data_IF_156296869104
#
_entry.id   IF_156296869104
#
_cell.length_a   1.000
_cell.length_b   1.000
_cell.length_c   1.000
_cell.angle_alpha   90.00
_cell.angle_beta   90.00
_cell.angle_gamma   90.00
#
_symmetry.space_group_name_H-M   'P 1'
#
loop_
_entity.id
_entity.type
_entity.pdbx_description
1 polymer ?
#
# COMPACT_ATOMS: atom_id res chain seq x y z
N UNK A 1 56.83 3.05 -45.48
CA UNK A 1 57.34 2.11 -46.41
C UNK A 1 56.28 0.74 -46.11
N UNK A 2 55.68 0.20 -46.80
CA UNK A 2 54.51 0.64 -48.00
C UNK A 2 53.37 -0.30 -47.26
N UNK A 3 52.04 0.34 -47.96
CA UNK A 3 50.77 -0.20 -48.25
C UNK A 3 51.01 -0.44 -49.66
N UNK A 4 49.97 -0.98 -50.60
CA UNK A 4 48.81 -1.85 -50.21
C UNK A 4 48.64 -2.79 -50.93
N UNK A 5 47.51 -4.43 -51.42
CA UNK A 5 46.53 -3.20 -52.09
C UNK A 5 44.84 -4.01 -51.95
N UNK A 6 44.15 -3.41 -52.60
CA UNK A 6 42.75 -3.80 -52.84
C UNK A 6 42.79 -4.60 -53.73
N UNK A 7 41.89 -5.67 -54.72
CA UNK A 7 40.96 -4.90 -55.99
C UNK A 7 39.20 -5.43 -55.46
N UNK A 8 38.39 -4.34 -56.05
CA UNK A 8 38.13 -4.94 -57.42
C UNK A 8 36.75 -5.84 -57.28
N UNK A 9 35.57 -5.04 -57.58
CA UNK A 9 34.33 -4.78 -58.22
C UNK A 9 33.71 -6.44 -59.02
N UNK A 10 32.90 -6.61 -58.85
CA UNK A 10 32.37 -7.56 -60.07
C UNK A 10 30.89 -7.50 -60.11
N UNK A 11 30.55 -6.57 -60.75
CA UNK A 11 28.50 -6.05 -61.38
C UNK A 11 28.05 -7.21 -61.82
N UNK A 12 27.23 -7.46 -61.61
CA UNK A 12 26.25 -8.55 -62.66
C UNK A 12 24.87 -8.16 -62.44
N UNK A 13 24.72 -7.47 -63.52
CA UNK A 13 22.92 -6.89 -63.76
C UNK A 13 22.56 -8.15 -64.84
N UNK A 14 21.20 -8.42 -64.17
CA UNK A 14 20.40 -9.35 -64.83
C UNK A 14 19.32 -8.20 -65.00
N UNK A 15 18.61 -8.37 -66.38
CA UNK A 15 17.66 -7.55 -66.82
C UNK A 15 16.23 -8.55 -66.77
N UNK A 16 15.10 -7.87 -66.77
CA UNK A 16 13.93 -8.23 -67.29
C UNK A 16 13.07 -9.59 -66.57
N UNK A 17 11.79 -8.76 -66.86
CA UNK A 17 10.34 -9.22 -67.15
C UNK A 17 9.15 -8.35 -66.66
N UNK A 18 8.69 -7.19 -67.53
CA UNK A 18 7.61 -6.77 -66.83
C UNK A 18 6.03 -7.72 -67.21
N UNK A 19 5.31 -8.01 -66.51
CA UNK A 19 4.11 -8.93 -66.86
C UNK A 19 2.80 -7.97 -66.21
N UNK A 20 2.34 -6.95 -66.72
CA UNK A 20 1.08 -6.46 -66.04
C UNK A 20 0.35 -7.22 -66.58
N UNK A 21 -0.68 -8.22 -65.62
CA UNK A 21 -2.06 -8.59 -65.97
C UNK A 21 -2.72 -8.56 -64.62
N UNK A 22 -3.99 -8.13 -64.43
CA UNK A 22 -5.12 -8.77 -63.89
C UNK A 22 -5.35 -7.83 -62.87
N UNK A 23 -7.12 -7.23 -62.68
CA UNK A 23 -7.38 -6.18 -61.43
C UNK A 23 -7.45 -7.64 -60.78
N UNK A 24 -6.84 -7.57 -59.41
CA UNK A 24 -7.48 -8.73 -58.60
C UNK A 24 -8.56 -7.55 -57.48
N UNK A 25 -9.43 -8.23 -57.41
CA UNK A 25 -10.58 -7.62 -56.02
C UNK A 25 -9.31 -7.38 -54.59
N UNK A 26 -9.79 -6.12 -54.97
CA UNK A 26 -9.42 -5.86 -53.26
C UNK A 26 -9.95 -6.40 -52.36
N UNK A 27 -9.34 -7.78 -51.21
CA UNK A 27 -10.12 -8.42 -50.24
C UNK A 27 -10.72 -7.27 -49.30
N UNK A 28 -11.76 -7.58 -48.73
CA UNK A 28 -12.22 -6.27 -47.51
C UNK A 28 -10.94 -6.80 -46.50
N UNK A 29 -10.84 -5.50 -46.03
CA UNK A 29 -9.80 -5.48 -44.60
C UNK A 29 -10.60 -6.24 -43.58
N UNK A 30 -10.41 -7.45 -42.79
CA UNK A 30 -11.27 -8.09 -41.98
C UNK A 30 -10.92 -7.03 -41.12
N UNK A 31 -11.75 -6.59 -40.15
CA UNK A 31 -11.97 -5.42 -39.24
C UNK A 31 -11.30 -5.85 -37.99
N UNK A 32 -9.78 -5.37 -37.10
CA UNK A 32 -9.16 -6.55 -36.44
C UNK A 32 -10.22 -7.04 -35.04
N UNK A 33 -10.39 -8.50 -35.10
CA UNK A 33 -11.14 -8.86 -34.07
C UNK A 33 -10.72 -8.22 -32.77
N UNK A 34 -11.53 -7.55 -32.15
CA UNK A 34 -11.26 -7.08 -30.70
C UNK A 34 -11.22 -9.03 -30.25
N UNK A 35 -9.84 -8.67 -29.39
CA UNK A 35 -9.98 -9.88 -28.75
C UNK A 35 -11.30 -9.95 -27.86
N UNK A 36 -11.98 -11.54 -28.44
CA UNK A 36 -12.68 -11.56 -27.48
C UNK A 36 -12.24 -12.00 -25.98
N UNK A 37 -13.16 -11.20 -25.00
CA UNK A 37 -12.95 -11.42 -23.55
C UNK A 37 -12.85 -13.06 -23.37
N UNK A 38 -12.26 -13.69 -23.83
CA UNK A 38 -12.96 -15.10 -23.36
C UNK A 38 -12.63 -15.05 -21.57
N UNK A 39 -14.24 -15.25 -21.08
CA UNK A 39 -13.82 -15.29 -20.15
C UNK A 39 -13.03 -16.34 -19.30
N UNK A 40 -12.72 -16.44 -18.09
CA UNK A 40 -10.91 -17.42 -17.91
C UNK A 40 -12.15 -18.60 -17.92
N UNK A 41 -11.99 -19.63 -18.40
CA UNK A 41 -12.02 -21.11 -17.55
C UNK A 41 -11.92 -21.25 -16.26
N UNK A 42 -12.60 -21.71 -15.29
CA UNK A 42 -12.50 -21.44 -13.80
C UNK A 42 -11.51 -22.94 -13.89
N UNK A 43 -9.91 -22.51 -13.95
CA UNK A 43 -9.60 -23.15 -13.01
C UNK A 43 -9.37 -23.29 -11.61
N UNK A 44 -9.89 -24.63 -10.92
CA UNK A 44 -9.76 -24.33 -9.72
C UNK A 44 -8.68 -23.81 -9.63
N UNK A 45 -8.30 -22.27 -8.11
CA UNK A 45 -7.36 -21.77 -7.77
C UNK A 45 -6.52 -22.68 -7.40
N UNK A 46 -4.99 -22.99 -7.69
CA UNK A 46 -4.46 -23.23 -7.32
C UNK A 46 -4.32 -21.84 -6.40
N UNK A 47 -3.74 -21.82 -5.75
CA UNK A 47 -3.40 -20.91 -4.66
C UNK A 47 -2.19 -19.64 -4.74
N UNK A 48 -2.10 -19.19 -6.40
CA UNK A 48 -1.35 -18.58 -7.19
C UNK A 48 -0.73 -17.11 -6.18
N UNK A 49 -1.54 -16.94 -4.61
CA UNK A 49 -1.67 -15.72 -4.80
C UNK A 49 -2.12 -14.56 -5.08
N UNK A 50 -2.42 -14.58 -6.23
CA UNK A 50 -2.39 -13.47 -6.87
C UNK A 50 -4.09 -12.84 -6.45
N UNK A 51 -4.57 -11.73 -6.76
CA UNK A 51 -6.33 -11.27 -6.76
C UNK A 51 -6.89 -12.06 -7.25
N UNK A 52 -7.68 -12.55 -7.13
CA UNK A 52 -8.77 -13.49 -7.99
C UNK A 52 -9.67 -12.90 -8.27
N UNK A 53 -9.67 -11.81 -8.61
CA UNK A 53 -10.70 -10.46 -9.60
C UNK A 53 -10.05 -9.60 -9.61
N UNK A 54 -9.54 -8.87 -10.85
CA UNK A 54 -8.94 -7.78 -11.69
C UNK A 54 -10.27 -7.04 -12.19
N UNK A 55 -10.36 -6.36 -12.24
CA UNK A 55 -11.26 -5.24 -13.15
C UNK A 55 -10.42 -4.17 -13.75
N UNK A 56 -10.90 -3.26 -14.60
CA UNK A 56 -10.19 -2.28 -15.55
C UNK A 56 -9.11 -1.38 -15.02
N UNK A 57 -9.73 -0.77 -13.73
CA UNK A 57 -9.23 -0.13 -12.67
C UNK A 57 -8.72 -0.75 -11.11
N UNK A 58 -9.43 -1.87 -11.07
CA UNK A 58 -9.14 -2.26 -9.63
C UNK A 58 -8.72 -3.59 -9.93
N UNK A 59 -8.14 -3.91 -8.39
CA UNK A 59 -7.57 -5.38 -8.23
C UNK A 59 -7.96 -5.88 -6.73
N UNK A 60 -8.41 -7.22 -6.65
CA UNK A 60 -8.99 -7.32 -5.30
C UNK A 60 -7.87 -8.39 -4.95
N UNK A 61 -7.43 -7.90 -3.69
CA UNK A 61 -6.87 -9.08 -2.35
C UNK A 61 -7.68 -9.80 -1.89
N UNK A 62 -8.28 -10.91 -2.22
CA UNK A 62 -8.66 -11.88 -1.03
C UNK A 62 -8.56 -12.20 -0.02
N UNK A 63 -9.21 -12.84 0.74
CA UNK A 63 -8.82 -13.52 2.44
C UNK A 63 -10.19 -12.76 3.21
N UNK A 64 -10.70 -13.24 4.04
CA UNK A 64 -11.60 -13.81 5.25
C UNK A 64 -10.98 -12.85 6.51
N UNK A 65 -9.55 -13.32 6.55
CA UNK A 65 -9.03 -13.38 7.48
C UNK A 65 -7.41 -12.37 7.42
N UNK A 66 -7.42 -11.82 8.91
CA UNK A 66 -6.60 -10.88 8.41
C UNK A 66 -4.66 -11.88 8.22
N UNK A 67 -4.49 -13.14 8.19
CA UNK A 67 -3.37 -13.37 8.47
C UNK A 67 -3.16 -14.36 6.38
N UNK A 68 -4.55 -14.28 5.81
CA UNK A 68 -4.12 -14.75 4.38
C UNK A 68 -4.66 -13.45 3.44
N UNK A 69 -4.93 -12.31 4.27
CA UNK A 69 -4.98 -11.13 3.67
C UNK A 69 -3.32 -10.85 3.85
N UNK A 70 -2.59 -10.56 4.67
CA UNK A 70 -1.24 -9.97 4.29
C UNK A 70 -0.65 -11.48 3.56
N UNK A 71 -0.55 -12.64 3.99
CA UNK A 71 -0.26 -13.59 2.46
C UNK A 71 -0.01 -12.93 1.58
N UNK A 72 -1.46 -12.50 1.26
CA UNK A 72 -1.71 -12.01 -0.40
C UNK A 72 -1.33 -11.31 -0.81
N UNK A 73 -1.65 -9.80 0.14
CA UNK A 73 -0.87 -8.21 0.27
C UNK A 73 0.87 -8.55 -0.06
N UNK A 74 1.75 -10.11 0.93
CA UNK A 74 3.03 -9.67 0.73
C UNK A 74 3.18 -10.21 -0.45
N UNK A 75 3.10 -11.80 -0.95
CA UNK A 75 3.23 -11.78 -2.55
C UNK A 75 2.82 -11.03 -3.53
N UNK A 76 1.87 -10.50 -3.52
CA UNK A 76 2.08 -9.38 -4.43
C UNK A 76 2.40 -8.64 -4.81
N UNK A 77 2.58 -7.44 -3.70
CA UNK A 77 4.28 -6.86 -3.42
C UNK A 77 5.47 -7.13 -3.64
N UNK A 78 5.64 -8.83 -3.25
CA UNK A 78 7.20 -9.40 -3.83
C UNK A 78 6.39 -10.70 -4.53
N UNK A 79 6.45 -10.67 -5.79
CA UNK A 79 5.62 -11.48 -6.63
C UNK A 79 6.50 -12.71 -6.94
N UNK A 80 8.38 -12.35 -6.96
CA UNK A 80 9.35 -13.36 -7.37
C UNK A 80 10.48 -13.03 -6.68
N UNK A 81 11.44 -14.07 -7.16
CA UNK A 81 12.94 -14.34 -6.34
C UNK A 81 13.73 -13.04 -6.55
N UNK A 82 13.37 -12.42 -7.79
CA UNK A 82 13.98 -11.01 -7.74
C UNK A 82 13.80 -9.94 -6.94
N UNK A 83 12.84 -9.74 -6.20
CA UNK A 83 12.20 -8.47 -5.49
C UNK A 83 11.56 -9.43 -3.94
N UNK A 84 12.25 -10.24 -3.32
CA UNK A 84 12.66 -10.74 -2.43
C UNK A 84 12.58 -9.80 -1.26
N UNK A 85 11.44 -9.26 -0.09
CA UNK A 85 11.67 -8.88 1.03
C UNK A 85 13.13 -8.65 1.51
N UNK A 86 13.82 -7.94 2.30
CA UNK A 86 15.20 -8.03 3.15
C UNK A 86 14.65 -8.56 4.80
N UNK A 87 13.34 -8.80 5.28
CA UNK A 87 13.07 -9.51 6.53
C UNK A 87 11.37 -9.58 6.13
N UNK A 88 10.67 -11.09 7.37
CA UNK A 88 9.15 -10.53 7.64
C UNK A 88 8.82 -9.94 9.06
N UNK A 89 8.09 -9.39 8.67
CA UNK A 89 7.56 -9.20 10.35
C UNK A 89 6.66 -10.14 11.00
N UNK A 90 6.46 -11.05 12.07
CA UNK A 90 5.71 -11.51 12.85
C UNK A 90 5.22 -10.42 13.82
N UNK A 91 3.27 -10.60 13.62
CA UNK A 91 2.35 -10.03 14.44
C UNK A 91 1.79 -10.83 14.95
N UNK A 92 1.69 -10.20 15.99
CA UNK A 92 0.00 -11.35 16.71
C UNK A 92 -0.99 -10.75 16.01
N UNK A 93 -1.90 -11.00 15.71
CA UNK A 93 -3.36 -11.04 15.33
C UNK A 93 -4.20 -10.58 16.29
N UNK A 94 -4.27 -10.76 17.30
CA UNK A 94 -5.12 -10.24 18.38
C UNK A 94 -4.36 -8.70 19.04
N UNK A 95 -3.71 -8.07 18.67
CA UNK A 95 -3.77 -6.62 18.97
C UNK A 95 -3.27 -6.00 17.67
N UNK A 96 -4.71 -4.81 17.11
CA UNK A 96 -4.34 -4.40 15.64
C UNK A 96 -3.29 -2.88 16.32
N UNK A 97 -3.47 -2.36 17.46
CA UNK A 97 -2.07 -1.63 17.34
C UNK A 97 -0.61 -1.81 17.20
N UNK A 98 -0.36 -3.33 17.63
CA UNK A 98 1.09 -3.63 17.69
C UNK A 98 1.17 -3.65 15.86
N UNK A 99 0.19 -4.28 15.15
CA UNK A 99 0.06 -4.23 13.75
C UNK A 99 0.14 -3.46 13.23
N UNK A 100 -0.25 -2.09 13.50
CA UNK A 100 -1.16 -0.85 12.57
C UNK A 100 1.10 -0.10 13.18
N UNK A 101 1.45 -0.19 14.23
CA UNK A 101 2.81 -0.02 14.23
C UNK A 101 3.94 -0.64 14.02
N UNK A 102 4.05 -2.04 13.62
CA UNK A 102 4.81 -2.81 12.72
C UNK A 102 4.96 -2.52 11.19
N UNK A 103 3.92 -2.23 11.30
CA UNK A 103 3.70 -1.87 9.40
C UNK A 103 4.66 -0.74 8.83
N UNK A 104 5.04 0.06 10.02
CA UNK A 104 6.44 0.69 9.65
C UNK A 104 7.38 0.02 9.44
N UNK A 105 8.33 -1.14 9.35
CA UNK A 105 8.77 -1.78 9.45
C UNK A 105 9.05 -2.36 7.80
N UNK A 106 7.94 -1.95 7.09
CA UNK A 106 7.40 -1.94 5.67
C UNK A 106 8.60 -1.17 4.97
N UNK A 107 8.32 -0.14 5.54
CA UNK A 107 9.95 0.80 4.72
C UNK A 107 11.58 0.65 5.19
N UNK A 108 12.36 0.74 4.13
CA UNK A 108 13.74 0.54 4.26
C UNK A 108 14.24 1.45 5.96
N UNK A 109 14.84 1.03 6.16
CA UNK A 109 15.97 -0.30 5.68
C UNK A 109 15.78 -1.45 5.93
N UNK A 110 14.30 -1.59 6.73
CA UNK A 110 13.55 -3.38 7.16
C UNK A 110 13.61 -4.04 5.91
N UNK A 111 12.34 -3.33 4.96
CA UNK A 111 12.21 -3.96 3.92
C UNK A 111 11.66 -5.21 4.85
N UNK A 112 10.16 -5.18 5.27
CA UNK A 112 9.59 -6.43 5.94
C UNK A 112 8.25 -6.35 5.58
N UNK A 113 7.10 -7.16 5.10
CA UNK A 113 6.17 -6.93 4.91
C UNK A 113 5.79 -7.71 6.70
N UNK A 114 4.43 -7.21 7.35
CA UNK A 114 3.63 -7.83 8.29
C UNK A 114 3.07 -9.24 7.59
N UNK A 115 3.38 -10.16 8.35
CA UNK A 115 2.44 -11.59 8.20
C UNK A 115 1.99 -11.39 9.85
N UNK A 116 0.68 -12.18 10.22
CA UNK A 116 0.47 -12.72 11.04
C UNK A 116 0.52 -14.05 11.55
N UNK A 117 0.54 -13.87 13.27
CA UNK A 117 0.86 -15.41 14.21
C UNK A 117 -0.59 -14.78 15.08
N UNK A 118 -0.39 -16.85 15.43
CA UNK A 118 -2.08 -16.65 16.27
C UNK A 118 -1.33 -17.21 18.14
N UNK A 119 -0.62 -16.02 18.45
CA UNK A 119 0.05 -16.38 19.52
C UNK A 119 1.33 -16.95 19.07
N UNK A 120 2.03 -18.05 19.57
CA UNK A 120 3.19 -18.92 19.52
C UNK A 120 2.94 -20.00 17.77
N UNK A 121 1.22 -19.74 17.40
CA UNK A 121 1.18 -20.61 15.81
C UNK A 121 1.40 -19.81 14.38
N UNK A 122 1.50 -20.23 13.93
CA UNK A 122 2.03 -19.17 12.58
C UNK A 122 0.61 -20.29 11.41
N UNK A 123 0.20 -19.34 11.11
CA UNK A 123 -1.20 -19.92 10.11
C UNK A 123 -0.90 -20.73 9.24
N UNK A 124 -1.41 -20.96 8.30
CA UNK A 124 -1.05 -21.88 7.06
C UNK A 124 -0.70 -20.80 6.06
N UNK A 125 -1.38 -19.93 5.72
CA UNK A 125 -1.04 -19.05 4.91
C UNK A 125 -0.17 -18.52 5.13
N UNK A 126 -0.01 -17.69 6.90
CA UNK A 126 1.37 -17.17 6.70
C UNK A 126 2.84 -18.18 6.70
N UNK A 127 2.78 -19.25 6.85
CA UNK A 127 3.79 -19.76 7.19
C UNK A 127 4.45 -20.16 5.12
N UNK A 128 3.33 -20.41 4.47
CA UNK A 128 3.38 -20.62 3.05
C UNK A 128 3.58 -19.09 2.23
N UNK A 129 3.58 -18.25 2.74
CA UNK A 129 3.87 -16.84 2.33
C UNK A 129 5.60 -16.57 3.00
N UNK A 130 5.42 -16.82 4.07
CA UNK A 130 6.86 -17.16 4.66
C UNK A 130 7.65 -17.45 3.39
N UNK A 131 7.47 -18.98 3.36
CA UNK A 131 8.32 -20.03 2.72
C UNK A 131 8.49 -19.15 1.44
N UNK A 132 7.47 -18.59 0.45
CA UNK A 132 7.52 -17.98 -0.58
C UNK A 132 8.32 -16.92 -0.71
N UNK A 133 8.46 -15.72 -0.12
CA UNK A 133 8.63 -14.61 0.27
C UNK A 133 10.18 -14.76 0.53
N UNK A 134 10.82 -16.32 1.16
CA UNK A 134 12.39 -16.59 1.19
C UNK A 134 13.36 -15.81 1.86
N UNK A 135 12.69 -14.51 3.06
CA UNK A 135 13.87 -13.07 3.39
C UNK A 135 15.22 -13.48 3.33
N UNK A 136 16.00 -12.12 2.47
CA UNK A 136 17.14 -12.23 2.53
C UNK A 136 18.10 -12.19 3.72
N UNK A 137 17.64 -11.24 4.61
CA UNK A 137 18.33 -10.92 6.20
C UNK A 137 18.45 -9.51 5.81
N UNK A 138 17.66 -8.84 6.82
CA UNK A 138 17.70 -7.36 7.63
C UNK A 138 18.34 -6.77 8.21
N UNK A 139 19.60 -6.19 7.32
CA UNK A 139 21.10 -5.85 8.37
C UNK A 139 20.62 -4.91 9.46
N UNK A 140 19.88 -4.32 9.11
CA UNK A 140 19.02 -3.40 10.42
C UNK A 140 18.70 -3.90 11.62
N UNK A 141 18.36 -5.08 11.20
CA UNK A 141 18.06 -6.13 12.30
C UNK A 141 18.74 -7.40 12.49
N UNK A 142 20.07 -7.15 12.46
CA UNK A 142 21.39 -7.85 12.78
C UNK A 142 21.23 -9.40 11.67
N UNK A 143 21.34 -9.43 10.33
CA UNK A 143 20.48 -9.82 9.14
C UNK A 143 19.60 -11.21 10.18
N UNK A 144 18.86 -10.67 10.37
CA UNK A 144 17.53 -11.27 10.76
C UNK A 144 16.62 -11.74 9.39
N UNK A 145 16.11 -12.63 9.16
CA UNK A 145 15.02 -12.83 7.97
C UNK A 145 13.23 -12.95 8.64
N UNK A 146 13.42 -13.22 9.94
CA UNK A 146 12.68 -12.33 10.70
C UNK A 146 12.31 -12.21 11.91
N UNK A 147 11.45 -10.81 11.94
CA UNK A 147 11.41 -9.72 12.80
C UNK A 147 10.22 -10.14 13.98
N UNK A 148 10.39 -10.85 14.94
CA UNK A 148 9.16 -10.69 15.58
C UNK A 148 8.93 -10.36 16.88
N UNK A 149 7.79 -9.81 16.58
CA UNK A 149 7.11 -8.49 17.61
C UNK A 149 6.28 -9.80 18.61
N UNK A 150 6.57 -9.33 19.62
CA UNK A 150 5.90 -10.10 21.26
C UNK A 150 6.55 -11.63 21.38
N UNK A 151 5.57 -12.14 21.82
CA UNK A 151 5.31 -13.79 21.85
C UNK A 151 4.63 -14.16 20.58
N UNK A 152 5.35 -14.58 19.48
CA UNK A 152 4.85 -14.75 18.30
C UNK A 152 5.41 -15.83 18.15
N UNK A 153 5.13 -16.86 16.84
CA UNK A 153 5.73 -17.99 16.41
C UNK A 153 7.13 -17.93 15.76
N UNK A 154 8.03 -18.85 16.14
CA UNK A 154 9.27 -18.63 15.90
C UNK A 154 9.52 -19.91 14.21
N UNK A 155 9.74 -19.64 13.96
CA UNK A 155 10.05 -20.85 12.39
C UNK A 155 11.28 -20.88 12.34
N UNK A 156 11.37 -22.23 11.88
CA UNK A 156 12.78 -22.84 12.08
C UNK A 156 13.29 -22.57 11.63
N UNK A 157 14.37 -22.77 10.99
CA UNK A 157 15.82 -22.33 10.00
C UNK A 157 15.80 -21.01 9.89
N UNK A 158 14.85 -20.15 10.02
CA UNK A 158 15.54 -18.72 9.86
C UNK A 158 16.41 -18.19 10.97
N UNK A 159 16.64 -17.15 10.42
CA UNK A 159 17.53 -15.90 11.19
C UNK A 159 16.67 -15.04 11.61
N UNK A 160 16.15 -14.58 13.76
CA UNK A 160 14.65 -14.30 13.95
C UNK A 160 15.76 -13.29 14.88
N UNK A 161 14.97 -11.68 14.97
CA UNK A 161 15.42 -10.88 15.89
C UNK A 161 14.11 -10.31 16.89
N UNK A 162 14.46 -10.43 18.04
CA UNK A 162 12.58 -10.66 18.82
C UNK A 162 12.90 -9.07 19.52
N UNK A 163 11.62 -8.38 19.39
CA UNK A 163 11.39 -7.13 19.67
C UNK A 163 10.00 -7.34 20.75
N UNK A 164 10.84 -7.20 22.04
CA UNK A 164 10.32 -7.79 23.28
C UNK A 164 9.46 -6.66 24.10
N UNK A 165 8.06 -6.71 24.65
CA UNK A 165 7.74 -6.00 25.78
C UNK A 165 6.25 -6.36 26.09
N UNK A 166 5.86 -5.75 27.23
CA UNK A 166 5.01 -6.89 28.57
C UNK A 166 3.74 -5.76 27.88
N UNK A 167 3.52 -5.05 27.41
CA UNK A 167 2.13 -4.85 26.97
C UNK A 167 2.25 -4.24 25.54
N UNK A 168 0.81 -4.15 24.62
CA UNK A 168 0.57 -3.98 23.11
C UNK A 168 1.26 -2.68 23.47
N UNK A 169 1.42 -1.35 23.84
CA UNK A 169 1.90 -0.05 23.90
C UNK A 169 3.43 -0.30 24.29
N UNK A 170 3.85 -1.13 24.69
CA UNK A 170 5.19 -1.52 25.41
C UNK A 170 5.99 -2.02 24.42
N UNK A 171 5.50 -2.82 22.99
CA UNK A 171 5.77 -3.18 22.04
C UNK A 171 6.04 -2.57 21.01
N UNK A 172 5.01 -1.64 20.96
CA UNK A 172 4.56 0.04 19.72
C UNK A 172 5.95 0.62 20.26
N UNK A 173 6.31 0.83 21.61
CA UNK A 173 7.62 1.32 22.17
C UNK A 173 9.08 0.68 21.66
N UNK A 174 8.64 -0.05 21.73
CA UNK A 174 9.67 -1.24 21.35
C UNK A 174 10.49 -1.28 19.66
N UNK A 175 9.09 -1.08 19.10
CA UNK A 175 9.06 -1.05 17.41
C UNK A 175 9.52 0.60 17.76
N UNK A 176 9.04 1.17 18.01
CA UNK A 176 9.79 2.95 17.72
C UNK A 176 10.99 3.16 17.61
N UNK A 177 11.98 2.05 19.09
CA UNK A 177 13.22 2.12 19.67
C UNK A 177 13.87 1.18 18.36
N UNK A 178 13.49 0.40 18.23
CA UNK A 178 14.33 -0.20 16.49
C UNK A 178 14.23 0.43 15.39
N UNK A 179 13.35 0.96 14.83
CA UNK A 179 13.25 1.85 14.37
C UNK A 179 14.29 3.52 14.18
N UNK A 180 13.98 3.95 15.81
CA UNK A 180 15.34 5.05 15.95
C UNK A 180 16.60 4.12 15.60
N UNK A 181 16.82 3.28 16.14
CA UNK A 181 18.42 2.43 16.28
C UNK A 181 18.95 2.51 14.54
N UNK A 182 17.85 1.91 13.41
CA UNK A 182 18.59 1.87 12.72
C UNK A 182 18.03 3.20 11.54
N UNK A 183 18.09 4.38 11.96
CA UNK A 183 17.54 6.01 11.39
C UNK A 183 18.62 6.45 12.46
N UNK A 184 19.95 6.59 12.74
CA UNK A 184 20.39 7.68 13.70
C UNK A 184 20.45 8.96 12.83
N UNK A 185 20.37 10.06 13.60
CA UNK A 185 20.41 11.25 13.21
C UNK A 185 19.19 11.87 12.25
N UNK A 186 18.47 10.98 11.99
CA UNK A 186 16.76 11.33 11.46
C UNK A 186 16.29 12.26 12.37
N UNK A 187 15.79 13.46 12.75
CA UNK A 187 14.48 14.37 13.04
C UNK A 187 13.50 13.61 12.74
N UNK A 188 12.93 12.83 14.48
CA UNK A 188 11.95 12.04 14.03
C UNK A 188 10.53 12.50 13.83
N UNK A 189 9.86 11.80 12.80
CA UNK A 189 8.47 12.08 12.76
C UNK A 189 7.24 11.11 13.20
N UNK A 190 6.43 11.48 14.23
CA UNK A 190 5.81 10.66 14.45
C UNK A 190 4.37 10.43 15.03
N UNK A 191 3.73 9.63 14.08
CA UNK A 191 2.68 9.22 13.75
C UNK A 191 1.47 9.28 15.06
N UNK A 192 0.91 10.16 15.60
CA UNK A 192 0.27 9.49 17.20
C UNK A 192 -1.49 9.16 16.73
N UNK A 193 -2.07 8.40 16.73
CA UNK A 193 -2.98 7.06 17.00
C UNK A 193 -4.04 7.07 18.11
N UNK A 194 -5.32 6.91 18.05
CA UNK A 194 -6.14 6.61 19.30
C UNK A 194 -5.82 5.09 19.49
N UNK A 195 -5.03 4.76 20.74
CA UNK A 195 -5.16 3.76 21.27
C UNK A 195 -7.15 2.90 21.14
N UNK A 196 -8.15 3.48 21.55
CA UNK A 196 -8.91 3.33 21.66
C UNK A 196 -10.17 2.89 20.50
N UNK A 197 -9.88 3.50 19.57
CA UNK A 197 -10.57 3.40 17.83
C UNK A 197 -9.52 3.03 16.68
N UNK A 198 -9.75 1.81 16.35
CA UNK A 198 -8.96 1.15 16.29
C UNK A 198 -9.30 1.36 14.14
N UNK A 199 -10.54 2.21 13.91
CA UNK A 199 -10.83 2.42 12.46
C UNK A 199 -10.31 4.09 12.49
N UNK A 200 -10.51 4.89 13.42
CA UNK A 200 -9.43 6.18 13.75
C UNK A 200 -7.90 5.99 13.33
N UNK A 201 -7.75 4.39 13.68
CA UNK A 201 -6.29 4.71 13.77
C UNK A 201 -5.67 3.72 12.44
N UNK A 202 -6.54 3.27 11.66
CA UNK A 202 -6.11 2.32 10.39
C UNK A 202 -5.66 2.97 9.32
N UNK A 203 -5.83 4.42 9.19
CA UNK A 203 -4.72 5.05 7.77
C UNK A 203 -3.26 5.03 8.43
N UNK A 204 -2.96 5.06 9.61
CA UNK A 204 -1.62 5.74 9.96
C UNK A 204 -0.94 3.86 9.49
N UNK A 205 -1.36 3.39 9.25
CA UNK A 205 -0.83 2.27 9.07
C UNK A 205 0.23 2.14 7.70
N UNK A 206 -0.79 2.41 6.30
CA UNK A 206 -0.36 2.59 5.13
C UNK A 206 0.50 3.80 5.10
N UNK A 207 0.79 4.90 5.48
CA UNK A 207 1.70 6.21 5.53
C UNK A 207 3.05 5.42 6.51
N UNK A 208 2.81 5.05 7.57
CA UNK A 208 4.06 4.02 8.30
C UNK A 208 4.74 3.48 7.23
N UNK A 209 3.79 2.41 6.74
CA UNK A 209 4.60 1.69 5.62
C UNK A 209 5.79 1.99 4.51
N UNK A 210 4.87 3.49 4.03
CA UNK A 210 5.69 4.23 3.22
C UNK A 210 7.21 4.67 4.06
N UNK A 211 6.52 5.34 4.48
CA UNK A 211 7.44 6.22 5.33
C UNK A 211 9.00 5.84 6.45
N UNK A 212 8.09 4.56 6.94
CA UNK A 212 9.00 4.09 8.43
C UNK A 212 8.73 4.77 9.78
N UNK A 213 8.16 6.20 9.57
CA UNK A 213 8.21 6.50 10.77
C UNK A 213 7.49 5.60 11.97
N UNK A 214 7.72 5.94 13.26
CA UNK A 214 6.79 5.33 14.40
C UNK A 214 5.35 5.77 14.54
N UNK A 215 4.50 4.55 14.56
CA UNK A 215 3.14 5.23 14.92
C UNK A 215 3.27 5.07 16.63
N UNK A 216 2.83 5.78 17.53
CA UNK A 216 2.51 5.27 18.77
C UNK A 216 0.92 5.52 19.58
N UNK A 217 0.67 5.51 20.18
CA UNK A 217 -0.83 5.30 20.65
C UNK A 217 -0.50 6.19 22.10
N UNK A 218 -2.34 7.10 21.80
CA UNK A 218 -2.87 7.77 22.78
C UNK A 218 -3.89 7.19 23.19
N UNK A 219 -4.55 7.20 24.57
CA UNK A 219 -5.92 7.07 24.52
C UNK A 219 -6.72 8.32 24.55
N UNK A 220 -8.06 8.13 24.59
CA UNK A 220 -9.48 9.42 24.34
C UNK A 220 -8.29 10.57 25.09
N UNK A 221 -8.29 10.56 26.48
CA UNK A 221 -7.89 11.56 27.44
C UNK A 221 -6.37 11.51 28.30
N UNK A 222 -5.75 10.13 27.63
CA UNK A 222 -4.41 10.65 28.38
C UNK A 222 -3.41 9.82 27.13
N UNK A 223 -2.00 10.69 27.62
CA UNK A 223 -0.99 10.51 26.69
C UNK A 223 -0.32 8.41 28.13
N UNK A 224 -0.63 7.27 27.24
CA UNK A 224 0.03 6.16 28.38
C UNK A 224 1.70 6.77 28.51
N UNK A 225 2.29 6.30 29.63
CA UNK A 225 3.69 6.17 30.24
C UNK A 225 4.54 5.72 28.91
N UNK A 226 4.11 4.65 28.21
CA UNK A 226 4.94 4.10 27.47
C UNK A 226 4.92 4.86 26.13
N UNK A 227 4.09 5.66 25.43
CA UNK A 227 3.96 6.86 24.80
C UNK A 227 5.20 7.63 24.51
N UNK A 228 5.13 8.37 26.25
CA UNK A 228 6.10 9.34 26.70
C UNK A 228 7.40 8.88 26.67
N UNK A 229 8.02 7.51 27.33
CA UNK A 229 9.02 6.55 27.47
C UNK A 229 9.70 6.91 25.87
N UNK A 230 8.95 6.71 25.07
CA UNK A 230 8.63 6.60 23.46
C UNK A 230 9.59 7.90 22.90
N UNK A 231 8.36 8.40 23.27
CA UNK A 231 8.62 10.50 22.86
C UNK A 231 10.10 10.61 23.11
N UNK A 232 10.55 10.74 24.25
CA UNK A 232 11.37 10.88 25.00
C UNK A 232 12.62 10.49 24.61
N UNK A 233 12.99 8.76 24.14
CA UNK A 233 13.81 8.55 23.79
C UNK A 233 13.94 8.31 21.89
N UNK A 234 12.82 9.18 21.37
CA UNK A 234 12.98 9.70 20.25
C UNK A 234 13.63 11.32 20.18
N UNK A 235 13.37 11.81 20.93
CA UNK A 235 14.38 13.44 20.93
C UNK A 235 15.75 13.26 21.41
N UNK A 236 15.85 13.79 19.70
CA UNK A 236 17.50 13.51 20.11
C UNK A 236 18.19 15.38 20.04
N UNK A 237 18.57 16.25 19.04
CA UNK A 237 19.34 17.37 19.19
C UNK A 237 18.08 18.50 19.29
N UNK A 238 16.89 17.73 18.10
CA UNK A 238 15.53 18.21 17.83
C UNK A 238 14.36 17.51 18.59
N UNK A 239 13.21 18.68 18.95
CA UNK A 239 12.34 18.14 19.48
C UNK A 239 11.23 17.47 18.15
N UNK A 240 10.55 15.99 18.45
CA UNK A 240 10.14 15.13 17.80
C UNK A 240 8.70 16.20 16.86
N UNK A 241 8.37 16.05 15.43
CA UNK A 241 7.38 16.52 14.96
C UNK A 241 6.06 15.18 15.02
N UNK A 242 5.15 15.88 15.76
CA UNK A 242 3.96 14.50 16.16
C UNK A 242 3.20 15.34 15.66
N UNK A 243 2.36 14.22 14.31
CA UNK A 243 1.22 14.33 13.77
C UNK A 243 -0.04 13.53 14.67
N UNK A 244 -0.70 14.28 14.65
CA UNK A 244 -1.65 13.50 15.81
C UNK A 244 -3.25 13.23 14.65
N UNK A 245 -3.35 11.94 14.30
CA UNK A 245 -4.48 11.81 13.63
C UNK A 245 -5.62 11.23 14.28
N UNK A 246 -7.19 11.96 13.85
CA UNK A 246 -8.41 12.24 14.31
C UNK A 246 -8.88 13.13 14.99
N UNK A 247 -9.58 13.31 15.19
CA UNK A 247 -10.47 14.40 15.61
C UNK A 247 -10.61 14.51 17.33
N UNK A 248 -10.88 16.06 17.38
CA UNK A 248 -10.74 16.26 19.35
C UNK A 248 -12.03 15.12 19.87
N UNK A 249 -12.78 14.73 19.12
CA UNK A 249 -13.92 13.92 20.00
C UNK A 249 -13.07 11.92 20.33
N UNK A 250 -11.64 11.63 19.55
CA UNK A 250 -11.13 10.46 19.70
C UNK A 250 -10.05 11.23 20.55
N UNK A 251 -9.27 12.00 20.29
CA UNK A 251 -7.80 12.28 20.91
C UNK A 251 -8.11 13.81 21.36
N UNK A 252 -8.63 13.59 22.90
CA UNK A 252 -9.14 15.48 23.46
C UNK A 252 -7.84 16.06 23.16
N UNK A 253 -8.40 17.87 23.69
CA UNK A 253 -7.47 18.86 23.76
C UNK A 253 -6.69 18.97 24.85
N UNK A 254 -7.16 17.87 25.77
CA UNK A 254 -6.00 17.90 26.90
C UNK A 254 -5.24 17.00 26.75
N UNK A 255 -4.97 16.23 25.81
CA UNK A 255 -4.02 15.05 25.41
C UNK A 255 -2.67 16.03 24.20
N UNK A 256 -3.76 16.38 23.52
CA UNK A 256 -2.49 17.42 22.53
C UNK A 256 -1.95 18.42 23.61
N UNK A 257 -2.80 18.92 24.87
CA UNK A 257 -1.71 19.93 25.36
C UNK A 257 -0.16 19.12 26.09
N UNK A 258 -0.89 18.15 26.51
CA UNK A 258 0.20 17.27 26.90
C UNK A 258 1.15 16.73 26.03
N UNK A 259 1.10 16.35 24.92
CA UNK A 259 1.99 16.27 23.76
C UNK A 259 2.54 17.30 23.24
N UNK A 260 2.35 18.05 23.33
CA UNK A 260 3.50 19.55 23.03
C UNK A 260 4.08 19.61 24.02
N UNK A 261 4.16 19.68 25.14
CA UNK A 261 5.37 19.25 25.72
C UNK A 261 6.20 18.28 25.35
N UNK A 262 5.95 17.64 24.67
CA UNK A 262 7.21 16.05 24.35
C UNK A 262 7.62 16.89 22.91
N UNK A 263 6.82 17.35 21.83
CA UNK A 263 7.01 17.67 20.37
C UNK A 263 6.02 18.80 19.84
N UNK A 264 6.84 19.60 18.85
CA UNK A 264 5.68 20.32 18.13
C UNK A 264 4.27 19.35 17.23
N UNK A 265 3.40 19.65 17.56
CA UNK A 265 2.31 19.06 17.47
C UNK A 265 0.93 19.76 16.24
N UNK A 266 1.67 18.89 15.42
CA UNK A 266 0.09 19.05 14.12
C UNK A 266 -0.94 18.33 13.82
N UNK A 267 -1.95 18.36 14.15
CA UNK A 267 -3.78 17.51 13.78
C UNK A 267 -3.93 17.43 12.72
N UNK A 268 -4.54 16.74 11.97
CA UNK A 268 -5.31 16.18 10.75
C UNK A 268 -6.44 15.19 11.15
N UNK A 269 -6.89 15.19 10.27
CA UNK A 269 -8.04 14.30 10.33
C UNK A 269 -9.79 14.67 9.84
N UNK A 270 -10.41 13.48 9.87
CA UNK A 270 -12.26 13.55 9.62
C UNK A 270 -12.56 13.40 11.06
N UNK A 271 -14.15 14.02 11.22
CA UNK A 271 -15.17 13.70 12.11
C UNK A 271 -15.70 11.97 12.51
N UNK A 272 -15.34 11.56 11.24
CA UNK A 272 -15.89 10.20 11.14
C UNK A 272 -14.73 9.24 10.54
N UNK A 273 -14.36 8.23 10.66
CA UNK A 273 -13.49 7.15 9.74
C UNK A 273 -13.41 7.10 8.36
N UNK A 274 -14.52 7.57 7.77
CA UNK A 274 -14.33 7.56 6.27
C UNK A 274 -13.22 8.76 5.97
N UNK A 275 -13.96 9.95 6.81
CA UNK A 275 -13.51 11.34 6.09
C UNK A 275 -12.02 11.29 6.77
N UNK A 276 -11.70 10.76 8.13
CA UNK A 276 -10.54 10.59 8.47
C UNK A 276 -9.22 10.26 7.67
N UNK A 277 -9.89 9.14 6.80
CA UNK A 277 -8.90 8.67 5.83
C UNK A 277 -8.93 9.24 4.83
N UNK A 278 -9.67 10.15 4.09
CA UNK A 278 -9.71 10.97 3.20
C UNK A 278 -8.92 12.14 3.71
N UNK A 279 -9.12 13.00 5.05
CA UNK A 279 -8.16 14.03 5.61
C UNK A 279 -6.90 13.57 5.80
N UNK A 280 -6.54 12.25 5.94
CA UNK A 280 -5.49 11.38 5.70
C UNK A 280 -4.48 11.63 4.28
N UNK A 281 -5.27 11.03 3.38
CA UNK A 281 -5.07 11.39 2.11
C UNK A 281 -4.40 12.65 1.31
N UNK A 282 -5.61 13.64 1.92
CA UNK A 282 -4.87 15.04 1.28
C UNK A 282 -4.00 15.77 2.34
N UNK A 283 -3.99 15.58 3.21
CA UNK A 283 -3.08 16.10 4.25
C UNK A 283 -1.42 16.01 3.54
N UNK A 284 -1.24 17.49 3.90
CA UNK A 284 0.38 17.61 3.79
C UNK A 284 1.10 18.77 4.47
N UNK A 285 2.21 18.24 5.16
CA UNK A 285 3.08 19.11 5.48
C UNK A 285 4.42 19.00 5.32
N UNK A 286 4.52 20.15 4.40
CA UNK A 286 6.13 19.70 3.68
C UNK A 286 6.27 18.40 3.47
N UNK A 287 7.41 17.61 3.66
CA UNK A 287 7.47 16.17 3.18
C UNK A 287 6.38 15.48 3.88
N UNK A 288 6.07 15.44 4.90
CA UNK A 288 5.09 14.51 5.82
C UNK A 288 3.82 14.55 4.86
N UNK A 289 2.79 13.78 4.91
CA UNK A 289 1.68 13.60 4.15
C UNK A 289 1.51 13.12 2.96
N UNK A 290 0.51 12.24 2.49
CA UNK A 290 -0.04 12.00 1.15
C UNK A 290 -0.17 13.23 0.33
N UNK A 291 -0.80 13.75 0.96
CA UNK A 291 -0.66 15.24 -0.62
C UNK A 291 -1.66 14.94 -1.98
N UNK A 292 -2.88 13.80 -1.86
CA UNK A 292 -3.16 13.49 -2.69
C UNK A 292 -4.24 14.32 -3.07
N UNK A 293 -4.38 14.90 -4.05
CA UNK A 293 -5.08 15.94 -4.66
C UNK A 293 -5.62 15.97 -6.29
N UNK A 294 -4.48 14.99 -6.80
CA UNK A 294 -4.97 15.49 -7.82
C UNK A 294 -4.79 13.34 -8.84
N UNK A 295 -4.75 13.18 -9.66
CA UNK A 295 -4.62 11.94 -10.34
C UNK A 295 -3.73 11.31 -10.50
N UNK A 296 -3.38 9.88 -10.77
CA UNK A 296 -1.96 9.10 -11.14
C UNK A 296 -1.44 7.95 -10.21
N UNK A 297 -2.74 7.85 -9.16
CA UNK A 297 -1.89 7.47 -7.69
C UNK A 297 -2.84 5.90 -7.75
N UNK A 298 -2.06 4.94 -7.35
CA UNK A 298 -2.29 3.66 -6.13
C UNK A 298 -3.27 3.90 -5.23
N UNK A 299 -4.45 3.49 -4.73
CA UNK A 299 -5.58 4.13 -3.96
C UNK A 299 -6.02 2.35 -3.08
N UNK A 300 -5.87 2.34 -1.77
CA UNK A 300 -6.43 1.29 -1.11
C UNK A 300 -7.33 1.26 -0.11
N UNK A 301 -8.17 0.42 -0.38
CA UNK A 301 -9.57 0.07 0.25
C UNK A 301 -9.69 -1.03 0.87
N UNK A 302 -10.29 -0.41 2.39
CA UNK A 302 -10.56 -1.81 3.33
C UNK A 302 -11.81 -1.10 4.21
N UNK A 303 -12.24 -2.13 5.01
CA UNK A 303 -13.55 -1.64 5.73
C UNK A 303 -12.88 -1.34 7.03
N UNK A 304 -13.86 0.03 7.08
CA UNK A 304 -13.67 0.35 8.46
C UNK A 304 -13.61 -0.43 9.79
N UNK A 305 -13.17 -0.32 10.50
CA UNK A 305 -13.39 -1.42 12.38
C UNK A 305 -12.95 -2.20 11.88
N UNK A 306 -11.86 -3.11 10.61
CA UNK A 306 -11.03 -3.76 10.65
C UNK A 306 -9.50 -3.83 10.16
N UNK A 307 -9.32 -2.70 11.49
CA UNK A 307 -7.80 -2.58 11.74
C UNK A 307 -6.69 -3.54 11.53
N UNK A 308 -7.01 -4.73 11.89
CA UNK A 308 -6.17 -5.89 10.96
C UNK A 308 -5.74 -5.78 9.72
N UNK A 309 -6.75 -6.09 9.02
CA UNK A 309 -7.23 -6.02 7.57
C UNK A 309 -5.86 -4.99 6.70
N UNK A 310 -6.06 -3.60 7.72
CA UNK A 310 -5.34 -2.43 7.44
C UNK A 310 -4.16 -2.40 7.08
N UNK A 311 -3.90 -2.83 8.25
CA UNK A 311 -2.18 -3.20 8.72
C UNK A 311 -1.59 -4.32 7.73
N UNK A 312 -2.34 -5.65 7.65
CA UNK A 312 -2.33 -7.06 6.47
C UNK A 312 -2.08 -5.93 4.89
N UNK A 313 -2.73 -4.80 4.94
CA UNK A 313 -2.95 -4.03 3.64
C UNK A 313 -1.75 -3.08 3.58
N UNK A 314 -1.24 -2.66 4.85
CA UNK A 314 -0.12 -1.73 4.01
C UNK A 314 1.34 -1.24 3.53
N UNK A 315 1.66 -3.06 3.07
CA UNK A 315 2.60 -3.25 2.07
C UNK A 315 1.83 -2.92 0.73
N UNK A 316 0.94 -2.63 0.75
CA UNK A 316 0.67 -1.97 -1.10
C UNK A 316 0.65 -0.63 -1.06
N UNK A 317 0.55 0.48 0.12
CA UNK A 317 1.25 1.60 0.28
C UNK A 317 2.60 1.55 0.56
N UNK A 318 3.93 1.13 1.11
CA UNK A 318 4.88 1.48 1.38
C UNK A 318 5.63 0.82 -0.19
N UNK A 319 5.12 -0.09 -1.38
CA UNK A 319 5.65 -0.09 -2.80
C UNK A 319 5.31 0.75 -3.69
N UNK A 320 6.26 1.04 -4.52
CA UNK A 320 6.33 1.96 -5.45
C UNK A 320 5.00 3.16 -5.52
N UNK A 321 4.38 3.14 -6.76
CA UNK A 321 3.66 4.49 -6.52
C UNK A 321 1.96 4.00 -6.20
N UNK A 322 2.02 3.61 -4.76
CA UNK A 322 0.52 3.01 -4.18
C UNK A 322 0.38 4.38 -3.08
N UNK A 323 -0.98 4.53 -2.85
CA UNK A 323 -1.24 5.89 -2.23
C UNK A 323 -2.00 5.03 -0.47
N UNK A 324 -2.94 6.17 -0.46
CA UNK A 324 -3.35 5.68 1.02
C UNK A 324 -4.42 4.76 1.18
N UNK A 325 -4.48 4.46 2.24
CA UNK A 325 -5.72 3.42 2.97
C UNK A 325 -7.04 4.42 3.15
N UNK A 326 -7.84 4.17 2.01
CA UNK A 326 -9.45 4.86 2.25
C UNK A 326 -10.59 3.67 2.82
N UNK A 327 -11.53 4.08 3.39
CA UNK A 327 -12.24 3.47 4.12
C UNK A 327 -13.48 3.46 3.88
N UNK A 328 -14.46 2.25 3.59
CA UNK A 328 -15.50 2.21 4.03
C UNK A 328 -15.90 1.41 5.07
N UNK A 329 -17.62 2.05 5.28
CA UNK A 329 -18.22 1.77 6.63
C UNK A 329 -19.39 0.98 6.59
N UNK A 330 -19.90 0.78 5.50
CA UNK A 330 -20.72 -0.21 4.78
C UNK A 330 -19.91 -1.38 3.35
N UNK A 331 -20.20 -2.57 3.66
CA UNK A 331 -20.17 -3.31 2.62
C UNK A 331 -20.80 -3.32 1.04
N UNK A 332 -21.66 -2.64 1.28
CA UNK A 332 -22.64 -2.55 0.37
C UNK A 332 -23.15 -1.12 -0.32
N UNK A 333 -22.11 0.10 0.31
CA UNK A 333 -22.24 1.43 0.19
C UNK A 333 -21.44 2.14 -0.10
N UNK A 334 -21.33 2.73 -1.13
CA UNK A 334 -19.75 4.14 -1.41
C UNK A 334 -20.38 5.08 -0.46
N UNK A 335 -19.79 5.39 0.60
CA UNK A 335 -20.37 6.63 1.46
C UNK A 335 -19.85 7.66 -0.02
N UNK A 336 -20.57 8.89 0.29
CA UNK A 336 -21.16 9.58 -0.34
C UNK A 336 -19.65 11.00 -0.29
N UNK A 337 -18.82 11.27 0.38
CA UNK A 337 -17.82 11.50 0.81
C UNK A 337 -16.68 11.36 0.17
N UNK A 338 -16.55 9.52 0.57
CA UNK A 338 -15.73 9.00 -0.48
C UNK A 338 -15.49 8.61 -2.37
N UNK A 339 -17.08 8.86 -2.05
CA UNK A 339 -17.58 9.09 -3.97
C UNK A 339 -17.11 10.64 -4.31
N UNK A 340 -17.34 11.50 -3.67
CA UNK A 340 -17.00 12.87 -3.63
C UNK A 340 -15.02 13.12 -4.21
N UNK A 341 -14.39 12.45 -3.06
CA UNK A 341 -12.84 12.51 -2.95
C UNK A 341 -12.56 11.74 -4.08
N UNK A 342 -12.77 10.79 -4.58
CA UNK A 342 -12.68 10.34 -6.00
C UNK A 342 -13.16 10.45 -6.86
N UNK A 343 -14.22 11.30 -7.04
CA UNK A 343 -14.38 12.12 -8.65
C UNK A 343 -13.22 13.71 -8.44
N UNK A 344 -13.13 14.24 -7.30
CA UNK A 344 -11.92 15.04 -7.36
C UNK A 344 -10.63 15.01 -8.04
N UNK A 345 -10.11 13.55 -7.34
CA UNK A 345 -8.79 13.04 -8.21
C UNK A 345 -9.06 11.93 -9.47
N UNK A 346 -10.38 11.98 -9.93
CA UNK A 346 -10.33 11.32 -11.15
C UNK A 346 -9.39 11.81 -12.32
N UNK A 347 -9.19 10.67 -13.01
CA UNK A 347 -8.20 10.96 -14.07
C UNK A 347 -8.87 11.74 -15.48
N UNK A 348 -8.48 12.37 -16.33
CA UNK A 348 -9.01 13.04 -17.11
C UNK A 348 -7.98 13.27 -18.45
N UNK A 349 -8.37 13.26 -19.70
CA UNK A 349 -7.64 13.04 -20.87
C UNK A 349 -8.35 14.50 -21.93
N UNK A 350 -7.38 15.02 -22.52
CA UNK A 350 -8.17 16.04 -23.24
C UNK A 350 -8.23 15.38 -24.90
N UNK A 351 -7.07 14.68 -25.63
CA UNK A 351 -7.22 14.28 -27.22
C UNK A 351 -7.14 12.92 -26.94
N UNK A 352 -5.92 11.84 -26.11
CA UNK A 352 -5.94 10.65 -26.39
C UNK A 352 -5.90 10.44 -25.24
N UNK A 353 -6.36 9.32 -24.43
CA UNK A 353 -6.18 8.20 -23.22
C UNK A 353 -4.87 7.78 -22.68
N UNK A 354 -4.27 7.51 -23.86
CA UNK A 354 -2.98 6.65 -23.41
C UNK A 354 -1.78 7.74 -23.09
N UNK A 355 -2.25 9.04 -23.23
CA UNK A 355 -1.05 10.24 -23.21
C UNK A 355 -2.01 10.22 -21.63
N UNK A 356 -2.78 10.40 -20.64
CA UNK A 356 -3.43 10.37 -19.17
C UNK A 356 -2.96 9.53 -18.33
N UNK A 357 -3.08 9.82 -17.33
CA UNK A 357 -2.47 9.39 -16.13
C UNK A 357 -3.34 8.52 -15.69
N UNK A 358 -3.05 7.60 -14.67
CA UNK A 358 -4.20 6.37 -14.34
C UNK A 358 -4.05 6.13 -12.71
N UNK A 359 -5.33 5.88 -12.13
CA UNK A 359 -5.60 5.92 -11.01
C UNK A 359 -5.81 3.96 -11.14
N UNK A 360 -5.45 3.48 -10.01
CA UNK A 360 -6.04 1.91 -9.79
C UNK A 360 -6.15 1.63 -8.23
N UNK A 361 -7.04 1.01 -7.70
CA UNK A 361 -7.51 0.16 -6.41
C UNK A 361 -7.64 -0.90 -6.04
N UNK A 362 -6.32 -0.84 -4.89
CA UNK A 362 -6.68 -2.55 -4.34
C UNK A 362 -7.72 -2.17 -3.38
N UNK A 363 -8.79 -3.33 -3.86
CA UNK A 363 -9.57 -3.68 -2.89
C UNK A 363 -9.53 -4.63 -1.70
N UNK A 364 -9.28 -4.53 -0.78
CA UNK A 364 -8.76 -5.63 0.32
C UNK A 364 -10.10 -6.17 0.99
N UNK A 365 -10.15 -7.42 1.28
CA UNK A 365 -10.76 -8.55 2.00
C UNK A 365 -11.76 -9.00 0.56
N UNK A 366 -12.44 -10.19 1.16
CA UNK A 366 -13.71 -11.00 0.59
C UNK A 366 -14.61 -9.88 0.15
N UNK A 367 -15.63 -10.66 -0.47
CA UNK A 367 -17.21 -9.83 -0.86
C UNK A 367 -17.66 -9.35 0.30
N UNK A 368 -17.92 -9.75 1.63
CA UNK A 368 -18.22 -9.45 2.40
C UNK A 368 -17.92 -8.12 3.24
N UNK A 369 -16.37 -7.80 2.69
CA UNK A 369 -15.88 -7.03 3.34
C UNK A 369 -15.92 -5.69 2.69
N UNK A 370 -16.32 -5.56 1.34
CA UNK A 370 -16.42 -4.53 0.47
C UNK A 370 -17.27 -5.71 -1.09
N UNK A 371 -18.57 -5.41 -1.30
CA UNK A 371 -19.10 -5.80 -2.32
C UNK A 371 -18.65 -5.61 -3.60
N UNK A 372 -19.26 -7.21 -4.60
CA UNK A 372 -18.53 -6.66 -5.68
C UNK A 372 -19.77 -5.45 -6.80
N UNK A 373 -20.67 -5.44 -6.12
CA UNK A 373 -21.08 -3.88 -6.61
C UNK A 373 -20.21 -2.90 -6.43
N UNK A 374 -19.67 -2.33 -4.80
CA UNK A 374 -19.07 -1.59 -4.68
C UNK A 374 -17.74 -1.20 -5.13
N UNK A 375 -17.07 -2.32 -5.00
CA UNK A 375 -15.80 -2.72 -6.58
C UNK A 375 -16.19 -2.24 -8.01
N UNK A 376 -17.00 -2.26 -7.91
CA UNK A 376 -17.28 -1.91 -9.58
C UNK A 376 -18.41 -0.25 -9.57
N UNK A 377 -18.37 0.41 -8.18
CA UNK A 377 -18.50 1.75 -8.37
C UNK A 377 -17.32 2.18 -8.22
N UNK A 378 -16.40 1.86 -7.57
CA UNK A 378 -15.04 2.24 -7.17
C UNK A 378 -14.85 1.98 -8.49
N UNK A 379 -14.72 1.06 -9.40
CA UNK A 379 -13.88 1.18 -10.49
C UNK A 379 -14.27 2.11 -11.84
N UNK A 380 -15.28 2.41 -11.74
CA UNK A 380 -16.20 3.34 -12.57
C UNK A 380 -15.43 4.75 -12.24
N UNK A 381 -15.53 4.77 -10.64
CA UNK A 381 -14.68 6.68 -10.65
C UNK A 381 -13.11 6.84 -10.66
N UNK A 382 -12.40 5.27 -10.53
CA UNK A 382 -10.90 5.36 -10.96
C UNK A 382 -10.87 5.76 -12.35
N UNK A 383 -11.76 4.96 -13.62
CA UNK A 383 -11.80 5.30 -14.88
C UNK A 383 -11.70 6.74 -15.39
N UNK A 384 -10.72 6.83 -16.43
CA UNK A 384 -10.06 7.85 -17.21
C UNK A 384 -11.20 8.45 -17.42
N UNK A 385 -11.62 9.67 -17.98
CA UNK A 385 -12.65 10.36 -18.76
C UNK A 385 -12.18 11.55 -19.44
N UNK A 386 -12.96 11.82 -20.80
CA UNK A 386 -12.41 12.63 -21.39
C UNK A 386 -12.89 14.41 -20.77
N UNK A 387 -11.82 14.91 -20.86
CA UNK A 387 -12.21 16.45 -20.09
C UNK A 387 -13.07 17.25 -21.04
N UNK A 388 -14.00 16.66 -20.90
CA UNK A 388 -15.32 18.12 -21.60
C UNK A 388 -15.11 19.99 -20.90
N UNK A 389 -14.51 20.22 -22.19
CA UNK A 389 -14.49 21.81 -22.27
C UNK A 389 -16.01 22.48 -22.62
N UNK A 390 -16.25 23.26 -21.96
CA UNK A 390 -17.99 23.87 -21.75
C UNK A 390 -18.15 24.17 -22.73
N UNK A 391 -17.40 24.80 -23.93
CA UNK A 391 -17.79 25.13 -25.14
C UNK A 391 -17.23 24.26 -26.63
N UNK A 392 -16.67 22.99 -26.45
CA UNK A 392 -16.96 21.68 -27.31
C UNK A 392 -17.85 21.45 -28.26
N UNK A 393 -18.46 21.75 -29.54
CA UNK A 393 -19.44 21.26 -30.02
C UNK A 393 -19.73 19.75 -29.76
N UNK A 394 -20.65 18.85 -30.03
CA UNK A 394 -20.63 17.64 -29.71
C UNK A 394 -20.49 16.92 -31.04
N UNK A 395 -19.53 16.04 -30.42
CA UNK A 395 -19.06 15.39 -31.46
C UNK A 395 -19.98 14.45 -32.22
N UNK A 396 -19.81 14.28 -33.68
CA UNK A 396 -20.37 13.84 -34.36
C UNK A 396 -20.74 12.25 -34.18
#
# INVERSE_FOLDING_TARGET
>A
MPSPPSPRLLLVALVAAIAVSGCGREKPVSDPQRPALVAPQRAEPENLGFPERATKNTTRIPGDDPAEIAAAVARAVFPDAARRPDAVTLVDSNDWRVAIAASALMAAPFNAPPLFSDGTDLPGASSSALKALAPKGAAAAGDAQVIRIGDVAKPSGLKSSDVSGNTPLGLTRAIAALIRSARPGRNARVLIASADDASFAAPAASYAAKTGNPVLFVSKDRVPPETRAALAALAGLTRPRLYVLGPSSVISPQVTRQLRRLGSVERYGGRDPVTNAIAAARYRDGAFGWGIADPGHGLVFARAGRALEAAAAAPLSGSGKFGPLLLLDDPSSLPQTLQQYLLDIQPGYNDDPVTGVYNHGWIVGDTKAISVAEQARIDALLEIVPVRTPDAPPVP
#
